data_IF_036602483038
#
_entry.id   IF_036602483038
#
_cell.length_a   1.000
_cell.length_b   1.000
_cell.length_c   1.000
_cell.angle_alpha   90.00
_cell.angle_beta   90.00
_cell.angle_gamma   90.00
#
_symmetry.space_group_name_H-M   'P 1'
#
loop_
_entity.id
_entity.type
_entity.pdbx_description
1 polymer ?
#
# COMPACT_ATOMS: atom_id res chain seq x y z
N UNK A 1 -8.03 -8.85 14.11
CA UNK A 1 -6.53 -8.53 14.76
C UNK A 1 -7.11 -7.35 15.44
N UNK A 2 -7.51 -6.28 15.30
CA UNK A 2 -7.73 -5.23 16.01
C UNK A 2 -8.00 -5.61 17.17
N UNK A 3 -9.14 -6.16 17.33
CA UNK A 3 -9.76 -6.53 18.56
C UNK A 3 -9.12 -7.12 19.82
N UNK A 4 -8.34 -8.07 19.27
CA UNK A 4 -6.86 -8.81 20.09
C UNK A 4 -5.67 -8.45 20.35
N UNK A 5 -5.22 -7.20 19.57
CA UNK A 5 -3.92 -6.94 19.34
C UNK A 5 -4.02 -5.36 19.84
N UNK A 6 -5.10 -4.54 19.77
CA UNK A 6 -5.18 -2.93 19.91
C UNK A 6 -5.06 -2.35 18.56
N UNK A 7 -5.12 -0.92 18.64
CA UNK A 7 -5.86 -0.38 17.76
C UNK A 7 -4.58 0.92 18.12
N UNK A 8 -3.82 0.88 16.47
CA UNK A 8 -2.52 2.30 15.93
C UNK A 8 -3.63 3.38 16.37
N UNK A 9 -3.90 4.56 16.91
CA UNK A 9 -4.45 5.75 16.87
C UNK A 9 -4.06 6.85 17.10
N UNK A 10 -4.24 7.64 15.79
CA UNK A 10 -4.06 8.94 15.94
C UNK A 10 -5.25 9.96 16.12
N UNK A 11 -5.11 10.60 16.98
CA UNK A 11 -6.23 11.65 17.69
C UNK A 11 -6.07 12.99 17.34
N UNK A 12 -6.77 13.83 16.91
CA UNK A 12 -7.37 14.90 17.16
C UNK A 12 -8.45 15.80 17.92
N UNK A 13 -7.97 16.78 18.70
CA UNK A 13 -8.68 17.33 19.16
C UNK A 13 -8.43 18.99 20.40
N UNK A 14 -9.20 19.03 21.58
CA UNK A 14 -8.68 19.95 22.10
C UNK A 14 -7.45 19.00 23.04
N UNK A 15 -6.68 19.39 23.72
CA UNK A 15 -6.20 18.79 25.01
C UNK A 15 -6.72 18.49 25.91
N UNK A 16 -7.51 19.21 26.88
CA UNK A 16 -8.38 18.90 27.95
C UNK A 16 -9.08 17.61 28.06
N UNK A 17 -9.58 17.52 26.67
CA UNK A 17 -10.64 16.68 26.44
C UNK A 17 -9.71 15.18 25.93
N UNK A 18 -9.01 15.47 24.88
CA UNK A 18 -7.84 14.39 24.97
C UNK A 18 -7.26 13.85 26.04
N UNK A 19 -6.89 14.46 26.69
CA UNK A 19 -6.77 14.07 28.70
C UNK A 19 -7.41 13.68 29.18
N UNK A 20 -8.92 13.75 28.71
CA UNK A 20 -9.49 13.01 29.91
C UNK A 20 -10.24 11.49 29.46
N UNK A 21 -9.73 11.20 27.88
CA UNK A 21 -10.04 10.40 27.11
C UNK A 21 -9.01 9.76 27.12
N UNK A 22 -7.75 9.66 27.94
CA UNK A 22 -6.65 8.82 28.05
C UNK A 22 -6.90 7.07 28.06
N UNK A 23 -7.66 7.49 29.34
CA UNK A 23 -7.86 5.69 29.98
C UNK A 23 -9.00 4.99 28.95
N UNK A 24 -9.24 5.53 28.16
CA UNK A 24 -9.67 5.22 27.18
C UNK A 24 -9.01 4.59 26.17
N UNK A 25 -8.15 5.63 25.45
CA UNK A 25 -7.59 5.25 24.37
C UNK A 25 -6.18 4.22 25.02
N UNK A 26 -5.87 4.42 26.17
CA UNK A 26 -4.88 3.22 26.49
C UNK A 26 -5.56 2.36 26.81
N UNK A 27 -6.70 1.75 26.83
CA UNK A 27 -7.31 0.48 27.05
C UNK A 27 -7.46 -0.20 25.86
N UNK A 28 -7.67 0.50 24.23
CA UNK A 28 -7.93 0.39 22.93
C UNK A 28 -6.28 0.04 22.29
N UNK A 29 -5.20 0.90 23.04
CA UNK A 29 -4.06 0.70 21.93
C UNK A 29 -3.28 -0.43 22.63
N UNK A 30 -2.37 -0.95 21.28
CA UNK A 30 -1.97 -2.33 21.20
C UNK A 30 -1.16 -2.37 22.96
N UNK A 31 -0.01 -0.73 23.65
CA UNK A 31 0.60 -0.86 24.70
C UNK A 31 2.11 -1.11 23.78
N UNK A 32 2.84 -1.32 24.50
CA UNK A 32 4.18 -1.48 24.37
C UNK A 32 4.82 -2.70 23.83
N UNK A 33 4.04 -3.49 23.63
CA UNK A 33 4.43 -5.00 23.55
C UNK A 33 5.87 -5.05 23.45
N UNK A 34 6.41 -6.33 22.48
CA UNK A 34 7.40 -6.42 22.53
C UNK A 34 8.61 -6.30 21.90
N UNK A 35 8.16 -5.09 21.15
CA UNK A 35 9.26 -4.50 19.83
C UNK A 35 10.01 -3.38 20.67
N UNK A 36 11.54 -3.84 20.10
CA UNK A 36 12.93 -3.09 20.33
C UNK A 36 12.55 -1.64 20.95
N UNK A 37 12.56 -0.63 21.48
CA UNK A 37 12.54 1.17 22.23
C UNK A 37 13.34 1.39 20.45
N UNK A 38 12.25 2.50 20.21
CA UNK A 38 13.92 3.21 19.70
C UNK A 38 14.13 4.37 19.95
N UNK A 39 15.67 3.51 19.23
CA UNK A 39 17.27 4.33 20.06
C UNK A 39 16.60 6.05 20.18
N UNK A 40 17.15 6.31 21.17
CA UNK A 40 17.36 8.55 21.10
C UNK A 40 16.07 8.83 21.41
N UNK A 41 14.69 8.66 21.81
CA UNK A 41 13.46 8.87 21.87
C UNK A 41 13.60 10.52 22.32
N UNK A 42 14.30 10.57 23.19
CA UNK A 42 14.38 11.69 24.44
C UNK A 42 13.12 11.71 24.97
N UNK A 43 12.74 13.39 25.15
CA UNK A 43 11.97 13.94 25.80
C UNK A 43 10.34 13.58 24.88
N UNK A 44 9.62 13.04 23.93
CA UNK A 44 8.74 12.88 23.16
C UNK A 44 8.00 12.37 24.26
N UNK A 45 6.24 12.69 23.45
CA UNK A 45 5.18 12.04 24.24
C UNK A 45 5.25 10.66 24.31
N UNK A 46 5.31 10.04 25.07
CA UNK A 46 5.41 8.56 25.92
C UNK A 46 4.39 8.04 24.99
N UNK A 47 3.05 8.32 25.24
CA UNK A 47 1.80 7.52 24.82
C UNK A 47 1.91 6.98 22.96
N UNK A 48 2.88 7.54 22.46
CA UNK A 48 3.12 7.07 21.48
C UNK A 48 3.92 5.71 20.62
N UNK A 49 4.79 5.39 22.19
CA UNK A 49 5.24 3.87 22.63
C UNK A 49 4.32 2.99 23.03
N UNK A 50 2.89 3.33 23.05
CA UNK A 50 1.85 2.64 23.30
C UNK A 50 1.04 2.46 22.14
N UNK A 51 1.37 2.83 21.18
CA UNK A 51 0.60 2.89 20.22
C UNK A 51 -0.68 3.96 19.79
N UNK A 52 -0.56 5.22 20.09
CA UNK A 52 -1.93 6.15 20.10
C UNK A 52 -0.94 7.51 20.60
N UNK A 53 -1.71 8.61 19.62
CA UNK A 53 -0.85 9.70 19.64
C UNK A 53 -2.01 10.96 19.82
N UNK A 54 -1.49 12.00 20.13
CA UNK A 54 -2.46 13.17 20.08
C UNK A 54 -1.33 13.97 19.15
N UNK A 55 -2.18 14.10 17.78
CA UNK A 55 -1.64 14.87 16.86
C UNK A 55 -2.03 16.21 16.81
N UNK A 56 -2.50 17.08 17.07
CA UNK A 56 -2.96 18.14 17.33
C UNK A 56 -4.39 18.73 17.54
N UNK A 57 -4.89 19.30 17.11
CA UNK A 57 -5.99 19.66 16.75
C UNK A 57 -7.29 18.96 16.30
N UNK A 58 -8.59 19.60 16.41
CA UNK A 58 -9.90 18.74 15.74
C UNK A 58 -9.36 18.67 13.89
N UNK A 59 -9.43 17.48 13.48
CA UNK A 59 -8.67 17.09 12.11
C UNK A 59 -7.68 16.42 12.11
N UNK A 60 -6.70 16.63 12.88
CA UNK A 60 -4.79 15.96 12.66
C UNK A 60 -5.02 14.89 12.92
N UNK A 61 -6.00 14.39 13.54
CA UNK A 61 -5.71 12.66 13.74
C UNK A 61 -6.47 11.87 12.44
N UNK A 62 -7.25 12.62 12.12
CA UNK A 62 -8.11 11.70 10.39
C UNK A 62 -6.91 12.16 9.41
N UNK A 63 -6.06 13.38 9.56
CA UNK A 63 -5.03 13.82 8.42
C UNK A 63 -3.75 12.68 8.63
N UNK A 64 -3.52 12.43 9.72
CA UNK A 64 -2.57 11.98 9.73
C UNK A 64 -2.82 10.84 9.43
N UNK A 65 -4.34 9.51 10.10
CA UNK A 65 -4.68 8.44 9.35
C UNK A 65 -4.79 8.49 7.86
N UNK A 66 -5.04 9.42 6.66
CA UNK A 66 -5.00 9.55 5.64
C UNK A 66 -3.95 9.44 5.28
N UNK A 67 -2.94 10.29 5.36
CA UNK A 67 -1.26 9.84 4.86
C UNK A 67 -1.32 8.89 5.21
N UNK A 68 -1.25 8.31 6.32
CA UNK A 68 -0.93 6.82 7.12
C UNK A 68 -1.46 5.58 5.69
N UNK A 69 -2.75 5.97 5.22
CA UNK A 69 -3.51 5.06 3.89
C UNK A 69 -2.82 5.20 2.87
N UNK A 70 -2.43 7.00 2.36
CA UNK A 70 -1.87 7.12 1.23
C UNK A 70 -0.14 5.89 1.25
N UNK A 71 0.42 6.10 2.33
CA UNK A 71 2.03 5.15 2.25
C UNK A 71 1.63 3.48 2.47
N UNK A 72 0.36 3.13 2.83
CA UNK A 72 -0.51 1.87 2.39
C UNK A 72 -0.14 1.46 1.32
N UNK A 73 -0.98 2.41 0.19
CA UNK A 73 -1.04 2.16 -0.73
C UNK A 73 -0.12 2.14 -1.51
N UNK A 74 0.88 2.76 -1.65
CA UNK A 74 2.12 2.58 -2.15
C UNK A 74 2.80 1.60 -2.03
N UNK A 75 3.12 1.17 -0.35
CA UNK A 75 3.83 -0.25 -0.37
C UNK A 75 3.20 -1.59 -0.58
N UNK A 76 1.73 -1.59 -0.32
CA UNK A 76 1.18 -2.60 -1.41
C UNK A 76 1.69 -2.38 -2.92
N UNK A 77 1.65 -1.63 -3.49
CA UNK A 77 2.06 -1.48 -4.97
C UNK A 77 3.04 -1.94 -5.69
N UNK A 78 4.33 -1.33 -4.32
CA UNK A 78 5.68 -1.58 -4.56
C UNK A 78 5.76 -3.46 -4.43
N UNK A 79 5.05 -3.75 -3.49
CA UNK A 79 4.87 -5.79 -3.03
C UNK A 79 4.19 -6.00 -4.77
N UNK A 80 3.21 -5.56 -5.18
CA UNK A 80 2.37 -5.87 -6.19
C UNK A 80 3.73 -5.88 -7.42
N UNK A 81 4.22 -4.79 -7.98
CA UNK A 81 4.88 -4.82 -9.13
C UNK A 81 6.26 -5.74 -9.17
N UNK A 82 6.78 -5.90 -7.81
CA UNK A 82 8.02 -6.55 -7.73
C UNK A 82 7.73 -8.10 -7.87
N UNK A 83 6.34 -8.92 -7.15
CA UNK A 83 6.02 -10.19 -7.51
C UNK A 83 5.29 -10.21 -8.51
N UNK A 84 4.85 -9.34 -9.54
CA UNK A 84 4.17 -9.33 -11.14
C UNK A 84 5.58 -9.36 -11.79
N UNK A 85 7.03 -8.48 -11.31
CA UNK A 85 8.01 -9.21 -12.64
C UNK A 85 8.94 -10.29 -12.19
N UNK A 86 8.40 -10.74 -10.74
CA UNK A 86 9.28 -12.19 -10.59
C UNK A 86 8.06 -13.09 -11.37
N UNK A 87 7.05 -13.29 -11.13
CA UNK A 87 6.32 -14.09 -12.39
C UNK A 87 6.29 -14.40 -13.61
N UNK A 88 6.58 -12.56 -14.06
CA UNK A 88 6.85 -12.92 -15.87
C UNK A 88 8.43 -13.15 -15.78
N UNK A 89 9.03 -13.29 -14.57
CA UNK A 89 10.53 -14.02 -15.19
C UNK A 89 10.81 -15.14 -16.20
N UNK A 90 9.59 -15.83 -15.96
CA UNK A 90 9.38 -17.36 -16.98
C UNK A 90 9.31 -17.00 -18.39
N UNK A 91 8.94 -15.68 -18.37
CA UNK A 91 8.08 -15.16 -19.92
C UNK A 91 8.99 -16.49 -21.24
N UNK A 92 8.19 -16.57 -21.73
CA UNK A 92 8.62 -17.17 -23.63
C UNK A 92 9.65 -15.88 -24.20
N UNK A 93 9.47 -14.76 -24.26
CA UNK A 93 9.96 -13.60 -24.93
C UNK A 93 11.49 -13.74 -24.12
N UNK A 94 11.61 -14.20 -23.24
CA UNK A 94 13.35 -13.76 -22.60
C UNK A 94 14.05 -15.19 -23.38
N UNK A 95 15.49 -15.09 -23.45
CA UNK A 95 16.51 -16.05 -23.81
C UNK A 95 16.39 -17.27 -22.76
N UNK A 96 15.97 -18.47 -23.11
CA UNK A 96 15.94 -20.13 -22.51
C UNK A 96 16.70 -19.72 -21.19
N UNK A 97 18.12 -19.21 -21.19
CA UNK A 97 18.94 -19.49 -19.76
C UNK A 97 18.69 -18.37 -18.90
N UNK A 98 17.80 -17.26 -18.83
CA UNK A 98 17.52 -16.22 -18.12
C UNK A 98 15.82 -16.49 -17.72
N UNK A 99 14.89 -17.84 -18.46
CA UNK A 99 13.99 -17.89 -17.70
C UNK A 99 14.02 -18.39 -16.77
N UNK A 100 13.20 -17.97 -15.18
CA UNK A 100 13.66 -18.47 -13.90
C UNK A 100 11.56 -18.58 -13.78
N UNK A 101 11.34 -20.23 -13.71
CA UNK A 101 10.30 -20.52 -12.88
C UNK A 101 10.12 -20.29 -11.45
N UNK A 102 9.97 -19.52 -10.76
CA UNK A 102 10.11 -19.03 -9.24
C UNK A 102 8.85 -19.34 -8.50
N UNK A 103 8.89 -20.33 -7.33
CA UNK A 103 7.88 -20.47 -6.40
C UNK A 103 7.79 -19.06 -5.52
N UNK A 104 6.89 -18.16 -5.96
CA UNK A 104 6.47 -16.93 -5.29
C UNK A 104 6.16 -17.27 -3.53
N UNK A 105 5.84 -18.34 -3.21
CA UNK A 105 5.33 -18.19 -2.33
C UNK A 105 6.53 -18.45 -0.89
N UNK A 106 7.38 -19.61 -1.46
CA UNK A 106 8.28 -19.50 -1.10
C UNK A 106 9.64 -18.20 -0.75
N UNK A 107 9.09 -17.82 -2.38
CA UNK A 107 9.97 -16.20 -2.21
C UNK A 107 9.25 -15.20 -1.41
N UNK A 108 8.44 -14.99 -0.97
CA UNK A 108 7.71 -14.42 -0.55
C UNK A 108 7.94 -14.86 1.61
N UNK A 109 8.05 -16.36 1.48
CA UNK A 109 8.04 -16.50 2.94
C UNK A 109 9.60 -16.05 3.85
N UNK A 110 10.64 -16.52 2.35
CA UNK A 110 11.79 -16.42 2.95
C UNK A 110 12.24 -14.79 3.16
N UNK A 111 11.60 -14.09 2.71
CA UNK A 111 11.78 -12.66 2.91
C UNK A 111 11.25 -11.94 3.95
N UNK A 112 10.17 -12.87 4.82
CA UNK A 112 10.01 -12.49 6.58
C UNK A 112 11.11 -12.32 7.33
N UNK A 113 12.02 -12.74 6.79
CA UNK A 113 13.25 -12.96 7.97
C UNK A 113 14.49 -12.76 7.67
N UNK A 114 14.95 -11.27 8.16
CA UNK A 114 16.06 -10.76 8.07
C UNK A 114 16.00 -10.20 6.40
N UNK A 115 15.31 -9.96 6.06
CA UNK A 115 15.10 -9.04 4.57
C UNK A 115 14.81 -8.08 5.24
N UNK A 116 15.77 -6.75 4.45
CA UNK A 116 15.15 -5.68 4.64
C UNK A 116 13.55 -5.20 4.31
N UNK A 117 12.89 -6.12 3.70
CA UNK A 117 11.44 -6.07 3.12
C UNK A 117 10.55 -6.72 4.57
N UNK A 118 10.78 -7.02 5.44
CA UNK A 118 10.45 -7.75 6.22
C UNK A 118 9.18 -6.81 6.96
N UNK A 119 7.99 -7.24 6.77
CA UNK A 119 6.77 -5.85 7.32
C UNK A 119 5.29 -7.30 7.24
N UNK A 120 4.58 -6.40 8.23
CA UNK A 120 2.95 -6.81 8.28
C UNK A 120 2.30 -7.12 6.91
N UNK A 121 2.45 -6.69 5.71
CA UNK A 121 2.11 -6.67 4.55
C UNK A 121 2.67 -7.62 3.61
N UNK A 122 4.33 -7.75 4.17
CA UNK A 122 4.35 -9.08 3.72
C UNK A 122 4.37 -10.70 4.63
N UNK A 123 3.77 -10.25 5.72
CA UNK A 123 3.40 -11.24 6.18
C UNK A 123 1.95 -12.02 5.70
N UNK A 124 1.06 -11.05 4.92
CA UNK A 124 0.02 -10.99 4.33
C UNK A 124 0.17 -11.71 3.01
N UNK A 125 1.04 -11.08 2.35
CA UNK A 125 0.90 -11.61 0.51
C UNK A 125 1.80 -13.06 0.89
N UNK A 126 2.72 -13.79 1.69
CA UNK A 126 3.20 -15.12 1.86
C UNK A 126 2.12 -15.50 2.23
N UNK A 127 1.09 -15.38 3.16
CA UNK A 127 -0.35 -15.99 3.79
C UNK A 127 -1.17 -16.24 2.25
N UNK A 128 -1.59 -15.02 1.47
CA UNK A 128 -2.10 -15.50 0.41
C UNK A 128 -1.32 -15.99 -0.77
N UNK A 129 -0.11 -16.34 -1.31
CA UNK A 129 0.40 -17.03 -1.89
C UNK A 129 0.37 -18.29 -1.31
N UNK A 130 0.91 -18.59 -0.64
CA UNK A 130 0.55 -19.71 0.33
C UNK A 130 -0.61 -21.32 0.29
N UNK A 131 -1.72 -19.37 0.02
CA UNK A 131 -3.13 -20.73 -0.42
C UNK A 131 -3.20 -21.03 -1.38
N UNK A 132 -3.15 -19.79 -2.59
CA UNK A 132 -3.60 -19.45 -3.94
C UNK A 132 -2.14 -19.48 -4.38
N UNK A 133 -1.04 -19.74 -4.93
CA UNK A 133 0.08 -19.76 -5.50
C UNK A 133 -0.28 -18.60 -7.16
N UNK A 134 -1.22 -18.67 -7.59
CA UNK A 134 -1.66 -18.50 -9.16
C UNK A 134 -2.75 -16.79 -8.64
N UNK A 135 -3.28 -16.84 -7.57
CA UNK A 135 -4.36 -15.94 -6.98
C UNK A 135 -5.30 -15.65 -8.00
N UNK A 136 -5.71 -17.33 -8.71
CA UNK A 136 -6.66 -17.31 -9.51
C UNK A 136 -8.39 -17.05 -9.15
N UNK A 137 -8.36 -17.14 -7.19
CA UNK A 137 -9.68 -16.70 -6.98
C UNK A 137 -9.87 -15.20 -7.03
N UNK A 138 -8.74 -14.55 -7.12
CA UNK A 138 -9.05 -12.67 -7.44
C UNK A 138 -8.79 -12.34 -8.96
N UNK A 139 -10.04 -11.63 -9.01
CA UNK A 139 -9.99 -10.63 -10.42
C UNK A 139 -9.36 -9.48 -10.85
N UNK A 140 -8.61 -9.23 -9.66
CA UNK A 140 -7.37 -8.09 -9.91
C UNK A 140 -7.86 -7.00 -9.93
N UNK A 141 -9.52 -6.71 -9.49
CA UNK A 141 -9.76 -5.06 -9.36
C UNK A 141 -10.20 -4.67 -8.15
N UNK A 142 -9.15 -3.72 -8.02
CA UNK A 142 -8.75 -2.73 -7.14
C UNK A 142 -9.80 -1.50 -6.72
N UNK A 143 -10.29 -1.62 -5.25
CA UNK A 143 -11.37 -0.51 -5.19
C UNK A 143 -10.44 0.92 -3.91
N UNK A 144 -10.78 1.78 -4.08
CA UNK A 144 -10.12 2.69 -3.33
C UNK A 144 -11.15 3.36 -2.11
N UNK A 145 -11.09 3.49 -0.82
CA UNK A 145 -12.03 3.85 -0.05
C UNK A 145 -12.12 5.56 -0.06
N UNK A 146 -11.35 6.38 -0.86
CA UNK A 146 -10.99 7.86 -0.71
C UNK A 146 -9.81 8.29 0.11
N UNK A 147 -9.56 7.56 0.93
CA UNK A 147 -7.90 8.12 2.10
C UNK A 147 -7.16 8.47 0.67
N UNK A 148 -6.53 7.55 0.15
CA UNK A 148 -5.68 7.43 -1.18
C UNK A 148 -5.54 8.69 -1.71
N UNK A 149 -7.10 9.11 -2.50
CA UNK A 149 -7.43 10.24 -3.01
C UNK A 149 -7.22 11.38 -2.16
N UNK A 150 -7.80 12.04 -1.00
CA UNK A 150 -7.44 13.11 -0.40
C UNK A 150 -6.02 13.08 0.45
N UNK A 151 -5.03 11.83 0.78
CA UNK A 151 -3.71 11.99 0.40
C UNK A 151 -3.07 12.91 -0.61
N UNK A 152 -3.22 12.66 -2.05
CA UNK A 152 -2.77 13.15 -3.81
C UNK A 152 -3.44 14.24 -3.42
N UNK A 153 -4.45 14.82 -2.74
CA UNK A 153 -4.97 15.98 -3.33
C UNK A 153 -4.01 17.17 -2.06
N UNK A 154 -4.28 16.30 -0.76
CA UNK A 154 -2.87 17.42 -0.04
C UNK A 154 -1.67 17.47 -0.24
N UNK A 155 -1.45 16.66 -0.64
CA UNK A 155 0.10 16.83 -1.83
C UNK A 155 0.09 17.58 -2.97
N UNK A 156 -1.11 18.00 -3.18
CA UNK A 156 -1.34 19.16 -4.74
C UNK A 156 -1.25 20.56 -3.60
N UNK A 157 -2.20 20.45 -3.21
CA UNK A 157 -2.45 22.00 -2.31
C UNK A 157 -1.18 22.26 -1.37
N UNK A 158 -0.22 21.15 -1.07
CA UNK A 158 1.18 21.57 0.08
C UNK A 158 2.14 21.74 -1.41
N UNK A 159 1.68 21.85 -2.79
CA UNK A 159 3.07 21.67 -3.60
C UNK A 159 4.07 20.39 -3.33
N UNK A 160 4.08 19.30 -2.60
CA UNK A 160 4.50 18.17 -2.51
C UNK A 160 4.58 17.05 -3.31
N UNK A 161 5.89 16.53 -4.18
CA UNK A 161 6.14 15.87 -4.72
C UNK A 161 5.59 14.51 -4.16
N UNK A 162 4.22 13.87 -4.78
CA UNK A 162 4.06 12.49 -4.04
C UNK A 162 3.61 11.29 -5.56
N UNK A 163 4.74 11.31 -6.13
CA UNK A 163 4.62 10.23 -6.98
C UNK A 163 4.31 8.92 -7.01
N UNK A 164 5.09 7.89 -5.75
CA UNK A 164 4.78 6.53 -5.33
C UNK A 164 3.47 6.39 -5.25
N UNK A 165 2.66 7.49 -4.17
CA UNK A 165 1.22 7.01 -4.10
C UNK A 165 -0.04 7.77 -4.49
N UNK A 166 0.33 8.38 -5.56
CA UNK A 166 -0.38 8.82 -7.26
C UNK A 166 -0.10 7.76 -7.52
N UNK A 167 0.59 6.64 -7.79
CA UNK A 167 1.02 5.85 -8.99
C UNK A 167 0.10 4.72 -8.87
N UNK A 168 0.53 4.29 -7.68
CA UNK A 168 -0.63 3.10 -6.82
C UNK A 168 -2.08 3.61 -6.69
N UNK A 169 -2.59 4.93 -6.84
CA UNK A 169 -3.90 5.14 -6.75
C UNK A 169 -4.60 5.00 -8.46
N UNK A 170 -3.60 5.60 -9.53
CA UNK A 170 -3.80 4.86 -10.00
C UNK A 170 -3.86 4.19 -10.93
N UNK A 171 -3.00 2.85 -10.50
CA UNK A 171 -2.80 1.46 -10.47
C UNK A 171 -4.76 0.58 -10.24
N UNK A 172 -5.19 1.21 -9.03
CA UNK A 172 -6.44 1.11 -9.14
C UNK A 172 -7.15 1.49 -9.55
N UNK A 173 -7.12 2.74 -10.16
CA UNK A 173 -8.07 3.29 -11.31
C UNK A 173 -8.05 2.38 -12.26
N UNK A 174 -6.73 2.34 -13.12
CA UNK A 174 -6.47 1.60 -14.23
C UNK A 174 -7.06 -0.11 -14.27
N UNK A 175 -7.36 -0.79 -12.72
CA UNK A 175 -7.86 -2.44 -12.43
C UNK A 175 -9.21 -2.59 -12.54
N UNK A 176 -9.89 -1.21 -12.96
CA UNK A 176 -11.30 -1.16 -13.23
C UNK A 176 -11.59 -1.16 -14.39
N UNK A 177 -10.87 -0.55 -15.01
CA UNK A 177 -11.02 -0.70 -16.84
C UNK A 177 -10.12 -1.60 -17.35
N UNK A 178 -10.77 -2.14 -18.38
CA UNK A 178 -10.62 -3.20 -19.33
C UNK A 178 -9.85 -2.59 -20.10
N UNK A 179 -10.50 -1.58 -21.15
CA UNK A 179 -9.91 -0.36 -22.26
C UNK A 179 -10.55 0.69 -22.08
N UNK A 180 -9.39 1.68 -21.34
CA UNK A 180 -9.65 2.89 -21.73
C UNK A 180 -9.87 4.27 -22.65
N UNK A 181 -10.59 5.16 -22.71
CA UNK A 181 -10.42 6.21 -23.56
C UNK A 181 -9.60 6.34 -23.98
N UNK A 182 -8.41 6.95 -23.15
CA UNK A 182 -6.87 7.29 -23.23
C UNK A 182 -6.08 6.28 -23.97
N UNK A 183 -6.48 4.97 -24.00
CA UNK A 183 -5.81 3.79 -25.14
C UNK A 183 -5.82 3.71 -26.15
N UNK A 184 -7.47 3.69 -26.44
CA UNK A 184 -8.23 4.03 -27.56
C UNK A 184 -7.95 5.32 -28.21
N UNK A 185 -7.53 6.22 -27.68
CA UNK A 185 -7.07 7.83 -28.24
C UNK A 185 -5.90 6.97 -28.92
N UNK A 186 -5.02 6.56 -28.27
CA UNK A 186 -3.78 6.44 -28.20
C UNK A 186 -2.89 5.34 -29.33
N UNK A 187 -4.22 4.51 -29.86
CA UNK A 187 -4.03 3.30 -30.68
C UNK A 187 -4.63 4.28 -32.17
N UNK A 188 -5.89 5.44 -32.02
CA UNK A 188 -6.04 6.22 -33.53
C UNK A 188 -5.30 6.96 -33.76
N UNK A 189 -4.33 7.57 -33.09
CA UNK A 189 -3.43 8.47 -32.88
C UNK A 189 -2.23 7.57 -33.75
N UNK A 190 -1.83 6.74 -33.20
CA UNK A 190 -0.75 5.72 -34.05
C UNK A 190 -1.32 5.56 -35.12
N UNK A 191 -2.43 5.06 -35.42
CA UNK A 191 -3.37 5.03 -36.77
C UNK A 191 -2.71 5.95 -38.00
N UNK A 192 -3.57 6.95 -37.50
CA UNK A 192 -3.19 8.38 -37.75
C UNK A 192 -2.38 8.95 -38.39
N UNK A 193 -0.93 8.63 -37.91
CA UNK A 193 0.40 9.44 -38.29
C UNK A 193 1.52 8.05 -38.96
N UNK A 194 0.84 7.39 -38.22
CA UNK A 194 2.33 5.82 -38.83
C UNK A 194 1.57 5.14 -38.89
N UNK A 195 0.30 4.87 -39.64
CA UNK A 195 -0.79 3.55 -40.05
C UNK A 195 -0.73 2.40 -39.01
N UNK A 196 -0.30 2.61 -37.98
CA UNK A 196 -0.30 1.15 -37.36
C UNK A 196 -1.49 0.90 -36.75
N UNK A 197 -1.88 -0.57 -37.83
CA UNK A 197 -2.70 -1.52 -36.97
C UNK A 197 -2.78 -2.05 -35.90
N UNK A 198 -3.75 -1.50 -35.14
CA UNK A 198 -4.22 -2.45 -33.63
C UNK A 198 -4.20 -3.46 -34.13
N UNK A 199 -3.72 -4.16 -33.31
CA UNK A 199 -4.02 -6.13 -33.07
C UNK A 199 -5.72 -5.85 -32.58
N UNK A 200 -6.09 -6.68 -33.38
CA UNK A 200 -7.28 -7.52 -32.74
C UNK A 200 -8.01 -7.75 -31.43
N UNK A 201 -8.25 -8.07 -30.71
CA UNK A 201 -8.75 -8.85 -29.71
C UNK A 201 -8.81 -10.19 -30.24
N UNK A 202 -7.80 -11.36 -29.81
CA UNK A 202 -8.36 -12.56 -30.44
C UNK A 202 -7.71 -13.16 -31.84
N UNK A 203 -6.38 -12.36 -32.15
CA UNK A 203 -5.86 -13.08 -33.20
C UNK A 203 -4.27 -13.19 -32.86
#
# INVERSE_FOLDING_TARGET
WGIERGYCMMIGGEKAAVDHLDPIFSTLAPGRGDIAATQDRGCRDPRAEQGYIHCGPSGAGHFVKMVHNGIEYGLMQAYAEGFDILRHAANEGRPEGERYDLDLADVAEVWRRGSVVSSWLLDLTADALAADPKLDGFEGVVEDSGEGRWTVMAAIEEAVPAMVISAALYSRFRSREEHGFADKLLAAMRKGFGGHVEPKSGA
#
